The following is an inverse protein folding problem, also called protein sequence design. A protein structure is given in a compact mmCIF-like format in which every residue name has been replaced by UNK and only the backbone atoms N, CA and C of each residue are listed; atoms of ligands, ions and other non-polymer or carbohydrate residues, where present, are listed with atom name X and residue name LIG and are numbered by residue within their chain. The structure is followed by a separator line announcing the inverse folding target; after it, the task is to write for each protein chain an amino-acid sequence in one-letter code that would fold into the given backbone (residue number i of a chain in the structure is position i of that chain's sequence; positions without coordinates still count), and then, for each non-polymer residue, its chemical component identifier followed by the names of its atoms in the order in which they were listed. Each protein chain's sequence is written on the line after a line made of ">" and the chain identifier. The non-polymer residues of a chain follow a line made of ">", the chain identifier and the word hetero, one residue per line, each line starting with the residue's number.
data_IF_484584247620
#
_entry.id   IF_484584247620
#
_cell.length_a   1.000
_cell.length_b   1.000
_cell.length_c   1.000
_cell.angle_alpha   90.00
_cell.angle_beta   90.00
_cell.angle_gamma   90.00
#
_symmetry.space_group_name_H-M   'P 1'
#
loop_
_entity.id
_entity.type
_entity.pdbx_description
1 polymer ?
#
# COMPACT_ATOMS: atom_id res chain seq x y z
N UNK A 1 7.70 27.86 -45.25
CA UNK A 1 8.48 26.34 -45.10
C UNK A 1 8.13 25.77 -43.57
N UNK A 2 6.57 25.51 -44.29
CA UNK A 2 6.69 23.92 -44.35
C UNK A 2 7.30 23.09 -43.56
N UNK A 3 6.19 22.87 -42.63
CA UNK A 3 6.20 21.35 -42.13
C UNK A 3 7.26 20.27 -40.80
N UNK A 4 6.46 19.02 -40.39
CA UNK A 4 5.22 18.19 -40.17
C UNK A 4 5.37 18.25 -38.96
N UNK A 5 4.45 17.88 -38.13
CA UNK A 5 4.41 17.19 -37.17
C UNK A 5 4.55 15.66 -37.59
N UNK A 6 4.89 15.01 -36.39
CA UNK A 6 5.13 13.37 -36.02
C UNK A 6 4.64 13.14 -34.94
N UNK A 7 3.34 12.57 -34.40
CA UNK A 7 3.11 11.29 -33.50
C UNK A 7 3.64 10.67 -33.18
N UNK A 8 4.58 10.17 -32.22
CA UNK A 8 4.83 8.94 -32.39
C UNK A 8 4.89 7.91 -30.89
N UNK A 9 3.35 7.08 -31.39
CA UNK A 9 2.79 5.96 -30.58
C UNK A 9 3.97 5.24 -30.71
N UNK A 10 4.43 4.99 -28.95
CA UNK A 10 5.07 4.24 -28.40
C UNK A 10 4.06 2.91 -27.83
N UNK A 11 3.57 1.96 -28.63
CA UNK A 11 2.93 1.11 -27.87
C UNK A 11 4.48 0.16 -27.42
N UNK A 12 4.47 -0.43 -26.23
CA UNK A 12 5.37 -1.21 -25.54
C UNK A 12 5.16 -2.12 -24.44
N UNK A 13 4.59 -2.85 -24.33
CA UNK A 13 3.92 -4.17 -23.51
C UNK A 13 5.44 -4.73 -22.34
N UNK A 14 4.70 -4.80 -21.36
CA UNK A 14 5.66 -5.70 -20.29
C UNK A 14 6.85 -4.71 -19.44
N UNK A 15 6.75 -5.28 -18.40
CA UNK A 15 7.99 -5.59 -17.59
C UNK A 15 8.56 -4.38 -17.58
N UNK A 16 8.51 -3.41 -16.80
CA UNK A 16 9.28 -2.19 -15.20
C UNK A 16 9.72 -3.08 -14.22
N UNK A 17 10.97 -4.22 -14.03
CA UNK A 17 11.42 -4.07 -13.12
C UNK A 17 12.60 -3.10 -13.38
N UNK A 18 12.74 -2.58 -12.46
CA UNK A 18 14.02 -1.54 -11.83
C UNK A 18 13.97 -0.19 -11.38
N UNK A 19 14.61 0.19 -10.42
CA UNK A 19 15.47 0.06 -9.44
C UNK A 19 15.48 0.53 -8.12
N UNK A 20 15.05 0.31 -6.89
CA UNK A 20 15.60 1.23 -5.82
C UNK A 20 16.60 0.36 -5.33
N UNK A 21 17.41 1.17 -5.82
CA UNK A 21 19.35 1.03 -4.74
C UNK A 21 19.09 1.53 -3.68
N UNK A 22 19.15 -0.20 -2.78
CA UNK A 22 19.57 -0.59 -1.71
C UNK A 22 19.89 -1.82 -1.71
N UNK A 23 20.49 -2.56 -1.56
CA UNK A 23 21.18 -3.73 -1.40
C UNK A 23 19.94 -4.19 -0.24
N UNK A 24 19.00 -4.58 -0.58
CA UNK A 24 17.65 -5.51 -0.07
C UNK A 24 18.04 -6.81 -0.42
N UNK A 25 19.21 -7.98 0.20
CA UNK A 25 19.20 -9.17 -0.17
C UNK A 25 18.25 -9.92 0.12
N UNK A 26 17.68 -10.42 -1.71
CA UNK A 26 16.61 -11.14 -1.73
C UNK A 26 16.89 -13.04 -1.24
N UNK A 27 17.56 -12.77 0.03
CA UNK A 27 17.91 -13.91 0.75
C UNK A 27 18.16 -14.24 2.41
N UNK A 28 16.75 -13.57 2.34
CA UNK A 28 15.76 -13.79 3.98
C UNK A 28 14.84 -15.20 3.59
N UNK A 29 15.38 -16.30 2.85
CA UNK A 29 15.50 -17.62 3.00
C UNK A 29 15.30 -18.51 4.22
N UNK A 30 16.32 -17.96 5.49
CA UNK A 30 16.32 -18.23 6.53
C UNK A 30 15.41 -18.49 7.51
N UNK A 31 14.77 -19.30 8.43
CA UNK A 31 13.25 -18.86 9.19
C UNK A 31 13.30 -18.15 9.95
N UNK A 32 13.03 -17.33 10.04
CA UNK A 32 13.08 -16.01 11.40
C UNK A 32 11.96 -16.30 12.39
N UNK A 33 12.75 -16.37 13.97
CA UNK A 33 11.51 -16.91 14.79
C UNK A 33 10.64 -15.67 14.88
N UNK A 34 11.11 -14.64 14.51
CA UNK A 34 10.62 -13.24 14.80
C UNK A 34 9.75 -12.64 13.29
N UNK A 35 8.86 -11.78 13.34
CA UNK A 35 8.80 -10.80 12.18
C UNK A 35 9.41 -9.67 12.19
N UNK A 36 10.16 -9.51 11.09
CA UNK A 36 10.50 -8.04 10.82
C UNK A 36 9.95 -7.19 10.08
N UNK A 37 10.28 -5.89 10.61
CA UNK A 37 9.67 -4.86 10.43
C UNK A 37 10.26 -3.95 8.95
N UNK A 38 10.18 -3.16 7.92
CA UNK A 38 11.06 -2.61 6.96
C UNK A 38 10.92 -1.50 7.33
N UNK A 39 11.84 -0.31 6.63
CA UNK A 39 11.78 1.19 6.49
C UNK A 39 10.08 1.21 6.06
N UNK A 40 9.60 2.51 6.02
CA UNK A 40 8.60 3.25 5.24
C UNK A 40 8.88 3.09 3.47
N UNK A 41 7.47 2.34 3.23
CA UNK A 41 7.77 2.77 1.59
C UNK A 41 7.69 3.86 1.05
N UNK A 42 8.37 4.34 -0.01
CA UNK A 42 8.01 5.40 -0.17
C UNK A 42 7.01 6.06 -1.12
N UNK A 43 6.02 4.82 -1.59
CA UNK A 43 4.86 5.63 -1.96
C UNK A 43 3.61 5.35 -1.30
N UNK A 44 3.36 4.48 -0.42
CA UNK A 44 2.32 3.84 0.50
C UNK A 44 2.82 4.03 1.68
N UNK A 45 3.79 4.80 2.41
CA UNK A 45 4.01 4.94 3.47
C UNK A 45 3.96 4.14 4.40
N UNK A 46 3.47 2.51 4.33
CA UNK A 46 3.70 1.96 5.20
C UNK A 46 4.84 1.04 5.17
N UNK A 47 5.01 0.54 6.33
CA UNK A 47 6.17 -0.32 6.70
C UNK A 47 5.53 -2.08 6.42
N UNK A 48 6.87 -2.59 4.95
CA UNK A 48 6.81 -4.04 4.81
C UNK A 48 7.08 -4.82 5.87
N UNK A 49 6.60 -6.11 6.19
CA UNK A 49 6.43 -6.78 7.47
C UNK A 49 6.86 -8.34 6.75
N UNK A 50 8.18 -8.49 7.17
CA UNK A 50 8.07 -10.31 6.76
C UNK A 50 8.03 -11.01 7.96
N UNK A 51 6.88 -12.16 8.08
CA UNK A 51 6.44 -12.63 8.73
C UNK A 51 7.37 -13.75 9.28
N UNK A 52 7.52 -14.14 9.89
CA UNK A 52 8.28 -15.61 10.62
C UNK A 52 7.66 -17.25 10.03
N UNK A 53 8.07 -17.73 9.64
CA UNK A 53 7.76 -18.80 9.22
C UNK A 53 8.49 -19.85 9.76
N UNK A 54 8.03 -21.14 10.39
CA UNK A 54 8.99 -21.78 11.31
C UNK A 54 8.23 -23.34 10.30
N UNK A 55 9.48 -24.21 10.68
CA UNK A 55 9.58 -25.27 9.80
C UNK A 55 8.28 -26.61 9.71
N UNK A 56 7.42 -26.12 11.31
CA UNK A 56 6.92 -27.42 12.18
C UNK A 56 5.82 -26.56 12.01
N UNK A 57 5.85 -25.62 11.29
CA UNK A 57 3.98 -24.79 11.00
C UNK A 57 3.12 -25.88 11.33
N UNK A 58 1.86 -26.14 12.08
CA UNK A 58 0.72 -26.53 11.77
C UNK A 58 -0.20 -25.84 10.71
N UNK A 59 -1.14 -26.66 9.92
CA UNK A 59 -1.71 -25.99 9.20
C UNK A 59 -2.79 -24.93 9.51
N UNK A 60 -3.58 -24.59 11.00
CA UNK A 60 -4.17 -23.98 11.21
C UNK A 60 -2.58 -22.10 11.12
N UNK A 61 -1.31 -22.50 11.80
CA UNK A 61 -0.67 -21.22 11.65
C UNK A 61 -0.27 -20.75 10.25
N UNK A 62 -0.03 -22.22 9.82
CA UNK A 62 0.27 -21.47 8.15
C UNK A 62 -0.80 -20.52 7.75
N UNK A 63 -1.80 -21.28 7.56
CA UNK A 63 -2.95 -20.65 7.23
C UNK A 63 -2.98 -18.97 7.72
N UNK A 64 -3.38 -19.02 9.39
CA UNK A 64 -3.20 -17.59 9.77
C UNK A 64 -1.55 -16.36 9.42
N UNK A 65 -0.45 -17.31 9.24
CA UNK A 65 0.89 -16.17 8.53
C UNK A 65 0.14 -16.53 6.83
N UNK A 66 -0.54 -16.76 6.20
CA UNK A 66 -0.61 -16.72 4.54
C UNK A 66 -1.83 -15.30 4.90
N UNK A 67 -2.71 -15.52 5.50
CA UNK A 67 -3.80 -14.53 5.58
C UNK A 67 -3.12 -13.71 5.99
N UNK A 68 -2.58 -13.28 7.03
CA UNK A 68 -1.63 -11.60 7.46
C UNK A 68 -0.72 -11.28 6.41
N UNK A 69 0.07 -12.16 5.60
CA UNK A 69 0.49 -12.17 4.43
C UNK A 69 -0.63 -11.20 2.95
N UNK A 70 -1.51 -11.90 2.79
CA UNK A 70 -2.27 -11.19 1.70
C UNK A 70 -3.05 -9.89 2.08
N UNK A 71 -3.18 -9.78 3.80
CA UNK A 71 -4.19 -8.83 4.54
C UNK A 71 -2.75 -7.39 4.03
N UNK A 72 -2.22 -7.72 4.06
CA UNK A 72 -0.81 -7.12 3.95
C UNK A 72 -0.61 -6.46 2.94
N UNK A 73 -0.67 -7.33 2.02
CA UNK A 73 -0.04 -7.14 0.53
C UNK A 73 -2.12 -5.86 -0.36
N UNK A 74 -2.62 -6.64 0.22
CA UNK A 74 -3.67 -6.11 0.01
C UNK A 74 -3.79 -4.80 0.60
N UNK A 75 -3.64 -4.13 1.10
CA UNK A 75 -2.94 -2.70 2.40
C UNK A 75 -2.45 -2.16 1.58
N UNK A 76 -0.79 -2.80 1.21
CA UNK A 76 -0.06 -2.45 0.76
C UNK A 76 -0.53 -1.49 -0.79
N UNK A 77 -1.12 -2.62 -1.54
CA UNK A 77 -1.62 -2.27 -3.16
C UNK A 77 -2.34 -0.76 -2.88
N UNK A 78 -3.64 -0.70 -1.79
CA UNK A 78 -4.57 0.07 -1.58
C UNK A 78 -3.96 1.47 -1.75
N UNK A 79 -3.10 1.32 -0.72
CA UNK A 79 -2.27 2.80 -0.40
C UNK A 79 -1.61 3.53 -1.12
N UNK A 80 -0.25 2.21 -2.00
CA UNK A 80 0.22 2.30 -3.24
C UNK A 80 -0.32 3.17 -4.22
N UNK A 81 -2.04 3.04 -4.99
CA UNK A 81 -2.68 3.40 -5.79
C UNK A 81 -3.68 5.00 -5.20
N UNK A 82 -4.08 4.69 -3.88
CA UNK A 82 -4.31 5.57 -3.34
C UNK A 82 -3.19 7.02 -3.63
N UNK A 83 -2.75 6.69 -3.16
CA UNK A 83 -0.94 8.03 -3.02
C UNK A 83 -0.69 8.16 -4.25
N UNK A 84 -0.35 7.64 -4.96
CA UNK A 84 -0.23 7.91 -6.56
C UNK A 84 -0.91 8.90 -7.10
N UNK A 85 -2.37 8.30 -6.64
CA UNK A 85 -3.98 9.33 -7.05
C UNK A 85 -3.50 10.54 -6.67
N UNK A 86 -3.32 10.70 -4.96
CA UNK A 86 -3.78 11.52 -4.22
C UNK A 86 -2.36 12.85 -4.61
N UNK A 87 -0.88 12.79 -4.83
CA UNK A 87 0.03 12.93 -5.31
C UNK A 87 -0.35 13.86 -6.89
N UNK A 88 -0.89 13.28 -7.23
CA UNK A 88 -1.34 13.70 -9.17
C UNK A 88 -2.55 14.68 -8.92
N UNK A 89 -3.05 14.36 -7.91
CA UNK A 89 -4.36 15.31 -8.17
C UNK A 89 -3.82 16.76 -7.33
N UNK A 90 -3.24 16.26 -6.31
CA UNK A 90 -2.16 17.59 -5.49
C UNK A 90 -1.69 18.86 -6.47
N UNK A 91 -0.67 17.28 -7.04
CA UNK A 91 0.34 18.09 -8.22
C UNK A 91 -0.75 19.15 -9.39
N UNK A 92 -1.91 18.73 -9.77
CA UNK A 92 -2.58 19.38 -10.69
C UNK A 92 -3.00 20.93 -10.41
N UNK A 93 -3.89 20.50 -8.90
CA UNK A 93 -4.63 21.53 -8.29
C UNK A 93 -3.77 22.66 -8.14
N UNK A 94 -2.18 22.28 -7.35
CA UNK A 94 -1.00 23.27 -7.47
C UNK A 94 -0.76 23.99 -8.47
N UNK A 95 -1.15 23.35 -9.59
CA UNK A 95 -0.57 23.97 -11.43
C UNK A 95 -1.79 24.89 -11.21
N UNK A 96 -3.15 24.28 -11.55
CA UNK A 96 -4.14 25.35 -11.44
C UNK A 96 -4.18 26.57 -10.85
N UNK A 97 -3.66 26.69 -9.47
CA UNK A 97 -4.02 27.96 -8.33
C UNK A 97 -2.72 28.82 -8.78
N UNK A 98 -1.44 27.72 -9.36
CA UNK A 98 -0.36 28.70 -9.98
C UNK A 98 -1.13 29.98 -11.65
N UNK A 99 -2.21 28.92 -12.48
CA UNK A 99 -2.13 30.09 -13.24
C UNK A 99 -3.41 30.34 -13.15
N UNK A 100 -3.69 30.62 -12.24
CA UNK A 100 -4.83 31.31 -11.63
C UNK A 100 -3.96 32.83 -10.94
N UNK A 101 -2.91 32.76 -10.99
CA UNK A 101 -2.19 33.75 -10.53
C UNK A 101 -2.01 33.94 -9.39
N UNK A 102 -2.15 32.71 -8.44
CA UNK A 102 -1.30 32.75 -6.86
C UNK A 102 -0.04 32.05 -6.79
N UNK A 103 0.53 33.18 -6.47
CA UNK A 103 2.33 32.92 -6.22
C UNK A 103 2.51 31.95 -5.33
N UNK A 104 2.09 32.30 -4.28
CA UNK A 104 2.22 31.25 -3.03
C UNK A 104 0.47 30.50 -2.64
N UNK A 105 1.17 29.11 -2.47
CA UNK A 105 -0.14 28.53 -1.36
C UNK A 105 -0.56 28.39 -0.41
N UNK A 106 -1.22 29.10 0.09
CA UNK A 106 -1.62 28.81 1.34
C UNK A 106 -2.41 27.71 1.88
N UNK A 107 -2.32 27.23 3.55
CA UNK A 107 -3.04 26.23 3.91
C UNK A 107 -4.53 26.47 3.79
N UNK A 108 -4.89 27.47 3.79
CA UNK A 108 -6.60 27.48 3.50
C UNK A 108 -6.60 27.29 2.00
N UNK A 109 -6.50 27.23 0.70
CA UNK A 109 -6.15 27.10 -0.56
C UNK A 109 -5.81 25.24 -0.51
N UNK A 110 -4.89 25.18 0.24
CA UNK A 110 -5.26 23.19 0.61
C UNK A 110 -6.17 22.41 1.07
N UNK A 111 -6.73 23.55 2.05
CA UNK A 111 -8.14 22.95 2.85
C UNK A 111 -9.20 22.89 1.67
N UNK A 112 -9.33 23.35 0.61
CA UNK A 112 -10.28 23.34 -0.50
C UNK A 112 -10.22 21.95 -1.12
N UNK A 113 -8.82 21.80 -1.28
CA UNK A 113 -8.00 20.39 -1.89
C UNK A 113 -8.75 19.22 -1.10
N UNK A 114 -8.34 19.50 -0.20
CA UNK A 114 -8.33 18.56 0.68
C UNK A 114 -9.69 17.31 1.28
N UNK A 115 -10.78 18.78 0.86
CA UNK A 115 -12.06 18.32 1.09
C UNK A 115 -12.64 17.75 0.19
N UNK A 116 -12.02 18.32 -1.29
CA UNK A 116 -13.04 18.14 -2.61
C UNK A 116 -12.21 16.39 -2.78
N UNK A 117 -10.52 16.30 -2.59
CA UNK A 117 -10.07 15.23 -2.63
C UNK A 117 -10.95 13.89 -1.86
N UNK A 118 -11.38 14.30 -0.73
CA UNK A 118 -11.71 13.39 0.31
C UNK A 118 -13.34 13.33 -0.35
N UNK A 119 -14.21 14.32 -0.46
CA UNK A 119 -15.94 14.22 -1.27
C UNK A 119 -15.69 13.03 -2.30
N UNK A 120 -14.47 13.53 -3.01
CA UNK A 120 -14.60 12.44 -4.51
C UNK A 120 -14.34 10.86 -3.85
N UNK A 121 -13.54 10.83 -3.07
CA UNK A 121 -13.29 9.54 -2.58
C UNK A 121 -13.81 8.63 -1.53
N UNK A 122 -14.29 9.33 -1.13
CA UNK A 122 -15.07 9.15 0.17
C UNK A 122 -16.04 7.17 -0.07
N UNK A 123 -16.48 7.53 -0.62
CA UNK A 123 -16.91 5.79 -0.76
C UNK A 123 -15.86 5.02 -1.07
N UNK A 124 -15.22 4.88 -1.87
CA UNK A 124 -13.52 4.14 -1.96
C UNK A 124 -12.97 3.99 -0.29
N UNK A 125 -13.10 5.29 0.39
CA UNK A 125 -12.28 5.08 1.56
C UNK A 125 -13.30 4.54 2.58
N UNK A 126 -14.72 4.26 2.35
CA UNK A 126 -15.54 4.02 3.43
C UNK A 126 -15.32 2.34 3.22
N UNK A 127 -15.45 1.91 2.01
CA UNK A 127 -15.44 0.13 1.39
C UNK A 127 -13.94 0.15 2.05
N UNK A 128 -12.66 0.94 1.49
CA UNK A 128 -11.99 0.25 1.93
C UNK A 128 -11.70 0.05 3.59
N UNK A 129 -12.03 0.94 4.79
CA UNK A 129 -12.17 1.01 5.82
C UNK A 129 -12.86 -0.63 6.16
N UNK A 130 -14.04 -0.32 5.79
CA UNK A 130 -14.89 -1.81 6.04
C UNK A 130 -14.14 -2.92 5.66
N UNK A 131 -13.80 -3.09 4.19
CA UNK A 131 -13.01 -4.41 4.13
C UNK A 131 -11.72 -4.80 5.08
N UNK A 132 -10.98 -3.56 5.43
CA UNK A 132 -9.50 -3.80 6.94
C UNK A 132 -10.17 -4.24 7.82
N UNK A 133 -11.76 -3.76 8.46
CA UNK A 133 -12.06 -4.08 9.83
C UNK A 133 -12.22 -6.01 9.48
N UNK A 134 -13.12 -5.72 8.41
CA UNK A 134 -13.53 -7.34 8.17
C UNK A 134 -12.20 -8.37 8.43
N UNK A 135 -10.90 -7.87 7.84
CA UNK A 135 -9.71 -9.23 7.43
C UNK A 135 -8.95 -8.95 8.69
N UNK A 136 -9.01 -8.02 9.93
CA UNK A 136 -8.50 -7.61 10.49
C UNK A 136 -9.29 -8.30 12.42
N UNK A 137 -10.73 -8.57 11.70
CA UNK A 137 -11.71 -9.49 12.47
C UNK A 137 -11.67 -10.95 12.22
N UNK A 138 -11.28 -11.33 11.12
CA UNK A 138 -10.64 -12.51 11.08
C UNK A 138 -9.65 -12.92 11.38
N UNK A 139 -8.27 -11.99 11.35
CA UNK A 139 -7.26 -12.69 11.87
C UNK A 139 -7.38 -12.45 12.87
N UNK A 140 -8.05 -11.91 13.92
CA UNK A 140 -8.52 -12.05 15.17
C UNK A 140 -8.93 -13.48 15.53
N UNK A 141 -9.78 -13.68 15.15
CA UNK A 141 -10.51 -15.23 15.57
C UNK A 141 -9.11 -16.43 14.51
N UNK A 142 -8.54 -16.01 13.84
CA UNK A 142 -7.29 -17.08 13.54
C UNK A 142 -6.39 -17.10 14.68
N UNK A 143 -5.84 -16.06 14.97
CA UNK A 143 -5.12 -16.05 16.50
C UNK A 143 -5.73 -16.71 17.70
N UNK A 144 -6.78 -16.10 17.48
CA UNK A 144 -7.31 -16.94 19.09
C UNK A 144 -7.31 -18.48 18.85
N UNK A 145 -7.74 -18.56 17.64
CA UNK A 145 -7.54 -20.87 16.96
C UNK A 145 -6.68 -21.00 17.49
N UNK A 146 -5.85 -20.37 16.81
CA UNK A 146 -4.01 -20.72 16.74
C UNK A 146 -3.47 -20.80 18.24
N UNK A 147 -3.67 -20.27 19.21
CA UNK A 147 -3.78 -20.15 20.75
C UNK A 147 -4.18 -20.83 21.40
N UNK A 148 -5.49 -21.24 21.21
CA UNK A 148 -6.01 -22.55 21.77
C UNK A 148 -5.76 -23.65 21.39
N UNK A 149 -5.39 -23.70 20.30
CA UNK A 149 -5.23 -25.30 19.49
C UNK A 149 -3.52 -25.85 20.19
N UNK A 150 -2.91 -24.37 20.63
CA UNK A 150 -1.63 -25.11 21.39
C UNK A 150 -1.96 -25.13 22.87
N UNK A 151 -3.59 -24.46 23.74
CA UNK A 151 -3.53 -24.92 24.92
C UNK A 151 -3.49 -26.63 24.93
N UNK A 152 -2.39 -27.21 25.76
CA UNK A 152 -2.42 -28.42 26.46
C UNK A 152 -3.10 -28.68 27.48
N UNK A 153 -4.49 -28.89 27.68
CA UNK A 153 -5.38 -29.34 29.06
C UNK A 153 -3.97 -30.07 29.59
N UNK A 154 -3.84 -29.94 30.76
CA UNK A 154 -3.31 -30.96 31.68
C UNK A 154 -4.39 -31.63 32.74
#
# INVERSE_FOLDING_TARGET
>A
MVQVCNYARAKCNNKVIRLFSAKVSFNLKTPTQTDMIGPPDPISNLRPIIFAKFDKESKLEKIYREVREETQIWNQKFWTKHNISFIEERKRFQENLKTQGKTSINTDDMSVFYKEFLDKNWRMHMNYNIAWYKRNVKLLFLEIAVRMSKLKFK
#
